data_IF_880483444100
#
_entry.id   IF_880483444100
#
_cell.length_a   1.000
_cell.length_b   1.000
_cell.length_c   1.000
_cell.angle_alpha   90.00
_cell.angle_beta   90.00
_cell.angle_gamma   90.00
#
_symmetry.space_group_name_H-M   'P 1'
#
loop_
_entity.id
_entity.type
_entity.pdbx_description
1 polymer ?
#
# COMPACT_ATOMS: atom_id res chain seq x y z
N UNK A 1 1.05 16.56 -15.79
CA UNK A 1 0.86 15.31 -14.55
C UNK A 1 0.99 16.79 -13.25
N UNK A 2 -0.50 17.13 -12.63
CA UNK A 2 -0.01 18.09 -11.34
C UNK A 2 0.59 17.26 -9.84
N UNK A 3 1.41 17.18 -9.70
CA UNK A 3 2.26 16.35 -8.76
C UNK A 3 1.13 17.02 -7.42
N UNK A 4 0.59 16.81 -6.85
CA UNK A 4 -0.23 17.29 -5.13
C UNK A 4 0.26 16.42 -3.87
N UNK A 5 1.21 17.25 -3.49
CA UNK A 5 1.58 16.60 -2.48
C UNK A 5 0.76 17.36 -1.22
N UNK A 6 0.84 16.58 -0.27
CA UNK A 6 0.54 17.17 1.11
C UNK A 6 1.05 17.26 2.40
N UNK A 7 0.67 17.83 3.20
CA UNK A 7 1.31 17.44 4.83
C UNK A 7 0.08 16.75 5.39
N UNK A 8 0.23 15.53 5.70
CA UNK A 8 -0.85 14.36 6.89
C UNK A 8 0.09 14.18 8.17
N UNK A 9 -0.13 14.04 9.07
CA UNK A 9 0.38 13.71 10.37
C UNK A 9 2.12 13.83 10.14
N UNK A 10 2.64 14.99 9.85
CA UNK A 10 4.00 15.51 9.80
C UNK A 10 4.72 15.18 8.35
N UNK A 11 3.99 14.65 8.03
CA UNK A 11 4.31 13.31 6.53
C UNK A 11 3.82 14.04 5.08
N UNK A 12 4.70 14.60 4.03
CA UNK A 12 4.34 15.31 3.01
C UNK A 12 3.74 13.63 2.26
N UNK A 13 2.63 13.87 1.72
CA UNK A 13 2.15 12.32 1.01
C UNK A 13 1.39 12.50 -0.58
N UNK A 14 1.33 11.56 -0.95
CA UNK A 14 0.44 11.78 -2.30
C UNK A 14 -1.20 11.54 -2.10
N UNK A 15 -2.10 13.14 -2.58
CA UNK A 15 -3.63 13.09 -1.91
C UNK A 15 -4.35 11.54 -2.20
N UNK A 16 -4.22 10.53 -3.32
CA UNK A 16 -5.06 10.15 -3.98
C UNK A 16 -4.49 8.56 -4.38
N UNK A 17 -3.47 8.29 -3.60
CA UNK A 17 -2.51 7.24 -3.66
C UNK A 17 -3.74 6.14 -3.07
N UNK A 18 -4.15 5.77 -1.64
CA UNK A 18 -4.85 5.68 -0.83
C UNK A 18 -6.27 5.05 -1.54
N UNK A 19 -6.82 6.33 -2.40
CA UNK A 19 -8.20 5.70 -3.08
C UNK A 19 -7.75 4.83 -3.67
N UNK A 20 -6.53 5.55 -4.95
CA UNK A 20 -6.38 4.41 -6.01
C UNK A 20 -6.01 2.93 -5.38
N UNK A 21 -5.74 2.97 -4.28
CA UNK A 21 -5.52 1.33 -3.75
C UNK A 21 -6.59 0.90 -3.58
N UNK A 22 -7.24 1.59 -2.52
CA UNK A 22 -8.68 1.01 -1.48
C UNK A 22 -9.63 0.51 -3.45
N UNK A 23 -9.46 1.37 -4.51
CA UNK A 23 -10.60 1.12 -5.59
C UNK A 23 -9.76 -0.15 -6.04
N UNK A 24 -8.91 -0.14 -6.30
CA UNK A 24 -8.01 -1.42 -6.81
C UNK A 24 -8.43 -3.11 -6.22
N UNK A 25 -8.34 -2.59 -4.96
CA UNK A 25 -8.33 -3.97 -3.73
C UNK A 25 -10.02 -4.31 -4.15
N UNK A 26 -10.89 -3.57 -3.93
CA UNK A 26 -12.01 -3.71 -3.95
C UNK A 26 -12.50 -3.88 -5.58
N UNK A 27 -11.68 -3.47 -6.26
CA UNK A 27 -12.52 -4.45 -7.31
C UNK A 27 -12.06 -5.66 -7.50
N UNK A 28 -10.64 -6.17 -6.73
CA UNK A 28 -10.15 -7.44 -7.41
C UNK A 28 -11.19 -8.60 -6.35
N UNK A 29 -11.47 -8.08 -4.84
CA UNK A 29 -12.36 -8.70 -4.09
C UNK A 29 -13.82 -9.36 -4.70
N UNK A 30 -14.25 -7.83 -5.47
CA UNK A 30 -15.52 -8.15 -5.70
C UNK A 30 -15.49 -8.79 -7.09
N UNK A 31 -14.35 -8.95 -8.10
CA UNK A 31 -14.46 -9.82 -8.86
C UNK A 31 -14.50 -10.76 -8.60
N UNK A 32 -13.69 -11.55 -7.80
CA UNK A 32 -13.46 -13.29 -7.53
C UNK A 32 -14.87 -13.33 -6.81
N UNK A 33 -15.62 -12.42 -6.25
CA UNK A 33 -17.18 -13.06 -5.27
C UNK A 33 -18.30 -12.81 -6.65
N UNK A 34 -17.82 -11.82 -7.76
CA UNK A 34 -18.74 -12.19 -8.54
C UNK A 34 -19.90 -11.34 -8.06
N UNK A 35 -19.14 -10.32 -7.33
CA UNK A 35 -20.92 -9.37 -7.04
C UNK A 35 -20.15 -7.73 -7.04
N UNK A 36 -20.93 -6.72 -7.66
CA UNK A 36 -20.94 -5.63 -8.01
C UNK A 36 -19.76 -4.62 -6.90
N UNK A 37 -18.52 -4.14 -7.84
CA UNK A 37 -17.84 -2.96 -6.84
C UNK A 37 -18.95 -1.45 -5.94
N UNK A 38 -18.31 -1.38 -4.45
CA UNK A 38 -19.06 -0.37 -4.10
C UNK A 38 -18.77 0.92 -4.48
N UNK A 39 -19.60 1.90 -4.43
CA UNK A 39 -19.03 2.96 -5.49
C UNK A 39 -18.02 3.63 -4.17
N UNK A 40 -16.79 4.14 -4.41
CA UNK A 40 -15.75 4.60 -3.59
C UNK A 40 -16.19 6.39 -4.28
N UNK A 41 -16.34 7.29 -3.72
CA UNK A 41 -16.35 8.46 -3.88
C UNK A 41 -15.16 9.07 -4.04
N UNK A 42 -14.66 9.70 -5.69
CA UNK A 42 -13.51 10.63 -6.03
C UNK A 42 -13.10 11.46 -4.55
N UNK A 43 -12.43 11.86 -3.72
CA UNK A 43 -11.94 12.82 -3.15
C UNK A 43 -11.88 13.89 -4.02
N UNK A 44 -12.52 15.06 -3.86
CA UNK A 44 -12.53 16.22 -4.93
C UNK A 44 -11.32 17.32 -4.19
N UNK A 45 -11.42 18.39 -5.20
CA UNK A 45 -10.00 18.95 -5.01
C UNK A 45 -10.07 19.69 -3.76
N UNK A 46 -11.10 19.60 -2.60
CA UNK A 46 -11.35 20.05 -1.00
C UNK A 46 -11.12 18.76 -0.11
N UNK A 47 -10.34 17.82 -0.62
CA UNK A 47 -9.74 16.55 0.24
C UNK A 47 -8.34 16.59 0.05
N UNK A 48 -7.51 16.94 1.65
CA UNK A 48 -6.51 17.44 2.14
C UNK A 48 -5.69 16.21 1.94
N UNK A 49 -5.83 14.56 1.63
CA UNK A 49 -5.10 13.36 1.72
C UNK A 49 -6.72 12.15 1.51
N UNK A 50 -6.40 11.29 0.64
CA UNK A 50 -7.40 10.47 0.95
C UNK A 50 -6.57 8.99 1.76
N UNK A 51 -6.72 8.49 2.94
CA UNK A 51 -6.31 7.51 3.87
C UNK A 51 -7.24 6.51 3.92
N UNK A 52 -7.30 5.78 3.28
CA UNK A 52 -7.81 4.25 3.38
C UNK A 52 -8.70 3.57 4.86
N UNK A 53 -7.68 4.25 6.10
CA UNK A 53 -8.25 3.20 7.08
C UNK A 53 -9.34 5.08 7.88
N UNK A 54 -9.68 5.14 7.53
CA UNK A 54 -11.14 6.26 7.32
C UNK A 54 -11.76 5.93 6.67
N UNK A 55 -12.25 4.56 6.01
CA UNK A 55 -13.49 3.90 5.03
C UNK A 55 -13.76 2.81 6.02
N UNK A 56 -15.07 3.00 6.28
CA UNK A 56 -15.82 1.38 6.33
C UNK A 56 -15.85 0.53 5.92
N UNK A 57 -14.63 0.27 5.11
CA UNK A 57 -14.90 -0.57 3.73
C UNK A 57 -13.91 -1.32 3.85
N UNK A 58 -12.89 -0.97 5.23
CA UNK A 58 -11.46 -1.87 5.29
C UNK A 58 -11.51 -2.00 6.90
N UNK A 59 -10.61 -3.10 7.35
CA UNK A 59 -10.05 -3.24 8.78
C UNK A 59 -8.34 -2.62 8.78
N UNK A 60 -7.99 -2.16 9.77
CA UNK A 60 -6.89 -1.39 10.11
C UNK A 60 -6.03 -2.85 11.23
N UNK A 61 -5.41 -3.70 10.66
CA UNK A 61 -4.35 -4.78 11.61
C UNK A 61 -2.84 -4.50 11.40
N UNK A 62 -2.36 -5.22 12.43
CA UNK A 62 -0.98 -4.59 12.20
C UNK A 62 0.03 -5.15 11.33
N UNK A 63 0.69 -4.33 10.55
CA UNK A 63 1.84 -4.99 9.56
C UNK A 63 2.46 -6.45 9.97
N UNK A 64 1.91 -7.63 9.01
CA UNK A 64 2.75 -8.50 9.05
C UNK A 64 4.43 -8.04 9.36
N UNK A 65 4.84 -9.20 10.16
CA UNK A 65 6.33 -9.47 10.62
C UNK A 65 7.02 -10.03 9.95
N UNK A 66 6.99 -11.21 8.93
CA UNK A 66 7.66 -12.08 7.81
C UNK A 66 6.83 -12.00 6.55
N UNK A 67 7.55 -12.54 5.45
CA UNK A 67 6.88 -12.77 4.38
C UNK A 67 5.97 -14.10 4.34
N UNK A 68 5.99 -15.42 5.14
CA UNK A 68 5.10 -16.29 5.62
C UNK A 68 3.85 -15.59 6.54
N UNK A 69 3.81 -14.70 7.46
CA UNK A 69 2.86 -13.91 7.68
C UNK A 69 2.32 -12.91 6.66
N UNK A 70 2.88 -12.39 5.89
CA UNK A 70 2.33 -11.91 4.47
C UNK A 70 1.37 -12.78 3.35
N UNK A 71 2.05 -13.95 3.30
CA UNK A 71 1.42 -15.08 2.48
C UNK A 71 -0.37 -15.45 3.42
N UNK A 72 -0.21 -15.27 4.76
CA UNK A 72 -1.25 -16.39 4.92
C UNK A 72 -2.20 -15.11 5.17
N UNK A 73 -2.00 -13.51 5.19
CA UNK A 73 -3.11 -12.33 5.02
C UNK A 73 -3.45 -11.99 3.70
N UNK A 74 -2.47 -12.66 2.69
CA UNK A 74 -3.13 -11.89 1.71
C UNK A 74 -4.22 -13.58 1.13
N UNK A 75 -3.98 -14.64 1.73
CA UNK A 75 -4.62 -15.88 1.09
C UNK A 75 -5.72 -15.09 2.05
N UNK A 76 -5.91 -14.76 2.88
CA UNK A 76 -7.48 -15.02 3.85
C UNK A 76 -7.79 -13.68 3.58
N UNK A 77 -7.40 -12.52 3.29
CA UNK A 77 -8.00 -11.51 2.98
C UNK A 77 -7.77 -10.66 1.88
N UNK A 78 -7.32 -11.53 0.66
CA UNK A 78 -6.83 -10.86 -0.50
C UNK A 78 -5.43 -9.58 -0.50
N UNK A 79 -5.66 -8.49 -1.52
CA UNK A 79 -4.75 -7.56 -1.84
C UNK A 79 -4.99 -6.88 -0.26
N UNK A 80 -3.57 -5.93 -0.20
CA UNK A 80 -3.63 -5.52 1.34
C UNK A 80 -3.12 -4.33 0.61
N UNK A 81 -3.48 -2.70 1.44
CA UNK A 81 -3.26 -1.44 1.69
C UNK A 81 -1.78 -1.80 2.65
N UNK A 82 -0.60 -0.70 1.71
CA UNK A 82 0.42 -0.86 2.76
C UNK A 82 0.24 0.96 2.56
N UNK A 83 1.05 1.55 3.91
CA UNK A 83 1.11 2.79 4.06
C UNK A 83 2.61 3.02 4.10
N UNK A 84 3.47 3.85 4.02
CA UNK A 84 5.05 4.28 4.08
C UNK A 84 5.18 4.71 3.09
N UNK A 85 6.92 5.11 3.69
CA UNK A 85 7.74 5.48 2.24
C UNK A 85 8.50 4.12 1.53
N UNK A 86 7.54 4.03 0.55
CA UNK A 86 7.26 2.76 -0.24
C UNK A 86 7.23 3.33 -1.85
N UNK A 87 7.43 2.72 -2.48
CA UNK A 87 7.43 2.32 -3.89
C UNK A 87 8.32 3.57 -4.62
N UNK A 88 7.60 3.78 -5.44
CA UNK A 88 8.17 5.53 -6.00
C UNK A 88 8.49 6.68 -5.25
N UNK A 89 7.74 6.43 -3.99
CA UNK A 89 8.02 7.81 -2.96
C UNK A 89 8.79 7.45 -1.95
N UNK A 90 9.48 5.87 -2.60
CA UNK A 90 10.79 6.12 -1.60
C UNK A 90 11.83 6.57 -2.20
N UNK A 91 12.77 7.81 -1.60
CA UNK A 91 14.14 8.16 -2.41
C UNK A 91 15.07 8.16 -1.88
N UNK A 92 15.47 6.90 -0.92
CA UNK A 92 16.33 6.70 -0.45
C UNK A 92 17.17 7.13 1.02
N UNK A 93 18.75 7.26 1.08
CA UNK A 93 18.92 7.90 2.44
C UNK A 93 20.01 8.79 1.80
N UNK A 94 20.18 10.02 2.72
CA UNK A 94 21.05 11.14 2.44
C UNK A 94 21.31 11.16 4.26
N UNK A 95 22.82 11.39 4.63
CA UNK A 95 22.87 11.45 5.91
C UNK A 95 22.17 10.80 6.81
N UNK A 96 21.92 9.31 6.85
CA UNK A 96 21.17 8.52 7.77
C UNK A 96 19.51 8.92 7.80
N UNK A 97 19.28 10.01 7.26
CA UNK A 97 17.87 10.45 7.09
C UNK A 97 17.35 9.80 5.69
N UNK A 98 16.43 9.22 5.78
CA UNK A 98 15.27 8.77 4.65
C UNK A 98 14.80 9.46 4.60
N UNK A 99 14.87 9.84 2.73
CA UNK A 99 14.45 10.74 1.85
C UNK A 99 12.60 10.23 1.18
N UNK A 100 11.79 10.58 0.79
CA UNK A 100 10.63 10.43 0.10
C UNK A 100 9.37 10.96 0.75
N UNK A 101 7.93 10.46 0.36
CA UNK A 101 7.11 10.84 0.92
C UNK A 101 6.00 9.63 1.53
N UNK A 102 4.96 10.22 1.95
CA UNK A 102 4.16 8.93 3.11
C UNK A 102 3.15 8.86 1.76
N UNK A 103 2.91 7.23 1.06
CA UNK A 103 2.92 6.84 0.08
C UNK A 103 1.90 5.44 0.42
N UNK A 104 0.91 5.16 -0.12
CA UNK A 104 0.11 4.31 -0.52
C UNK A 104 0.32 3.41 -1.57
N UNK A 105 0.54 1.62 -1.37
CA UNK A 105 1.06 0.81 -1.89
C UNK A 105 -0.14 -0.14 -2.27
N UNK A 106 -0.71 -0.97 -2.84
CA UNK A 106 -1.25 -2.23 -3.18
C UNK A 106 -0.26 -3.82 -2.85
N UNK A 107 -0.19 -4.35 -1.76
CA UNK A 107 0.37 -5.56 -1.77
C UNK A 107 -0.44 -6.64 -2.19
N UNK A 108 -0.05 -7.11 -3.30
CA UNK A 108 -0.98 -8.69 -3.94
C UNK A 108 -0.39 -9.65 -4.26
N UNK A 109 1.10 -9.84 -3.85
CA UNK A 109 1.32 -11.00 -3.51
C UNK A 109 2.66 -11.22 -2.49
N UNK A 110 3.03 -12.41 -2.46
CA UNK A 110 4.75 -12.34 -1.66
C UNK A 110 4.98 -13.58 -1.70
N UNK A 111 6.25 -14.09 -1.57
CA UNK A 111 7.48 -14.89 -2.08
C UNK A 111 8.60 -15.16 -0.69
N UNK A 112 7.92 -16.44 -0.14
CA UNK A 112 9.37 -16.65 0.48
C UNK A 112 10.35 -17.56 -0.24
N UNK A 113 10.28 -17.93 -1.51
CA UNK A 113 11.39 -18.66 -2.04
C UNK A 113 12.56 -17.51 -1.95
N UNK A 114 12.92 -16.53 -2.10
CA UNK A 114 14.20 -15.70 -2.31
C UNK A 114 14.94 -15.72 -1.12
N UNK A 115 16.52 -15.82 -1.13
CA UNK A 115 17.02 -15.65 -0.48
C UNK A 115 17.00 -15.65 1.03
N UNK A 116 17.65 -16.24 1.91
CA UNK A 116 17.17 -15.91 3.49
C UNK A 116 17.60 -14.67 4.19
N UNK A 117 18.68 -13.90 3.42
CA UNK A 117 19.04 -12.87 3.52
C UNK A 117 18.66 -11.65 3.44
N UNK A 118 17.58 -11.88 2.13
CA UNK A 118 16.65 -10.48 2.24
C UNK A 118 15.00 -10.79 2.72
N UNK A 119 15.10 -11.98 3.20
CA UNK A 119 13.34 -12.28 4.04
C UNK A 119 12.38 -12.71 3.02
N UNK A 120 12.78 -12.83 1.81
CA UNK A 120 11.89 -13.26 0.86
C UNK A 120 11.54 -11.24 -0.19
N UNK A 121 10.20 -11.60 -1.02
CA UNK A 121 9.49 -10.76 -1.72
C UNK A 121 8.03 -10.14 -1.35
N UNK A 122 7.95 -8.86 -1.60
CA UNK A 122 6.89 -8.92 -2.16
C UNK A 122 6.06 -8.12 -2.83
N UNK A 123 5.24 -8.61 -3.71
CA UNK A 123 4.91 -8.07 -4.77
C UNK A 123 3.91 -6.93 -4.90
N UNK A 124 3.86 -6.10 -5.92
CA UNK A 124 3.33 -4.79 -5.29
C UNK A 124 2.47 -3.86 -6.18
N UNK A 125 1.26 -2.84 -6.45
CA UNK A 125 0.99 -1.97 -7.63
C UNK A 125 1.29 -0.72 -7.43
N UNK A 126 1.81 0.30 -7.58
CA UNK A 126 2.20 1.19 -7.25
C UNK A 126 1.60 2.40 -8.19
N UNK A 127 0.68 3.38 -7.62
CA UNK A 127 -0.35 4.22 -8.25
C UNK A 127 0.87 5.57 -8.97
N UNK A 128 2.33 5.36 -8.21
CA UNK A 128 2.92 6.29 -9.17
C UNK A 128 3.52 5.94 -9.96
N UNK A 129 3.63 4.58 -10.77
CA UNK A 129 4.39 3.62 -11.15
C UNK A 129 3.18 2.92 -12.52
N UNK A 130 1.91 3.48 -12.20
CA UNK A 130 1.41 3.06 -13.28
C UNK A 130 0.30 1.56 -12.65
N UNK A 131 0.18 0.85 -13.42
CA UNK A 131 -0.69 -0.45 -13.92
C UNK A 131 0.02 -1.59 -13.47
N UNK A 132 1.78 -1.07 -13.65
CA UNK A 132 2.42 -2.06 -13.54
C UNK A 132 2.36 -2.94 -12.31
N UNK A 133 2.93 -4.58 -12.14
CA UNK A 133 3.41 -5.10 -11.31
C UNK A 133 4.36 -4.61 -10.57
N UNK A 134 4.94 -4.35 -9.70
CA UNK A 134 6.42 -4.09 -9.12
C UNK A 134 7.29 -5.06 -7.82
N UNK A 135 7.78 -5.52 -7.27
CA UNK A 135 8.51 -6.28 -6.82
C UNK A 135 9.48 -5.50 -5.84
N UNK A 136 10.10 -6.05 -4.25
CA UNK A 136 10.75 -5.51 -3.83
C UNK A 136 11.39 -6.27 -2.76
N UNK A 137 12.48 -6.68 -1.96
CA UNK A 137 12.93 -7.35 -0.68
C UNK A 137 11.64 -7.20 0.30
N UNK A 138 11.69 -8.46 1.24
CA UNK A 138 10.53 -8.18 2.48
C UNK A 138 11.78 -6.99 3.27
N UNK A 139 12.86 -6.87 3.26
CA UNK A 139 13.62 -6.36 4.01
C UNK A 139 13.56 -5.35 3.76
N UNK A 140 13.42 -4.78 2.54
CA UNK A 140 13.30 -3.09 2.31
C UNK A 140 12.11 -2.33 2.39
N UNK A 141 11.16 -3.30 2.73
CA UNK A 141 9.66 -2.68 2.35
C UNK A 141 9.24 -2.47 3.88
N UNK A 142 9.34 -3.87 4.62
CA UNK A 142 9.38 -3.73 6.08
C UNK A 142 9.70 -2.73 6.40
N UNK A 143 10.88 -2.16 6.63
CA UNK A 143 11.15 -1.31 7.20
C UNK A 143 10.65 0.19 7.12
N UNK A 144 10.27 0.69 5.69
CA UNK A 144 9.27 1.82 5.63
C UNK A 144 8.13 1.89 5.43
N UNK A 145 7.40 0.43 5.44
CA UNK A 145 6.00 0.66 6.23
C UNK A 145 6.14 1.07 7.58
N UNK A 146 4.63 1.54 7.66
CA UNK A 146 3.92 1.78 8.98
C UNK A 146 3.41 0.50 9.50
N UNK A 147 3.42 0.73 11.14
CA UNK A 147 2.82 -0.50 11.47
C UNK A 147 1.63 -0.70 11.05
N UNK A 148 0.97 -0.14 10.52
CA UNK A 148 -0.34 -0.64 10.50
C UNK A 148 -0.40 -1.17 9.08
N UNK A 149 -1.47 -1.58 8.62
CA UNK A 149 -1.91 -1.74 6.81
C UNK A 149 -3.63 -2.29 7.07
N UNK A 150 -4.09 -1.86 5.77
CA UNK A 150 -5.78 -2.31 5.48
C UNK A 150 -6.13 -3.33 4.54
N UNK A 151 -7.38 -3.81 5.04
CA UNK A 151 -7.40 -4.72 4.34
C UNK A 151 -9.00 -4.75 3.96
N UNK A 152 -9.55 -5.12 2.85
CA UNK A 152 -10.75 -4.62 2.36
C UNK A 152 -11.89 -5.59 3.11
N UNK A 153 -12.86 -5.19 4.04
CA UNK A 153 -13.78 -6.23 4.94
C UNK A 153 -14.68 -6.62 3.90
#
# INVERSE_FOLDING_TARGET
MRWQFFHYNGLLVDLNCGWYCLKAALGIKHAIAGTPQPHVPHPGLGHIAYDPSNSPLVTTVATPVSTAAWVAMLTNHGPVIASGKLGGADWGKIGGHRLGVGHFILINGADTALDVADGGRLYYLDPLQGRFQRHDTFNHLDQRMNATVDYVT
#
